data_IF_899951797061
#
_entry.id   IF_899951797061
#
_cell.length_a   1.000
_cell.length_b   1.000
_cell.length_c   1.000
_cell.angle_alpha   90.00
_cell.angle_beta   90.00
_cell.angle_gamma   90.00
#
_symmetry.space_group_name_H-M   'P 1'
#
loop_
_entity.id
_entity.type
_entity.pdbx_description
1 polymer ?
#
# COMPACT_ATOMS: atom_id res chain seq x y z
N UNK A 1 0.03 -2.98 -23.50
CA UNK A 1 -0.42 -4.14 -22.91
C UNK A 1 -1.84 -3.44 -21.45
N UNK A 2 -2.99 -4.19 -21.71
CA UNK A 2 -4.46 -3.63 -21.27
C UNK A 2 -4.07 -3.75 -19.42
N UNK A 3 -4.60 -2.45 -19.31
CA UNK A 3 -4.48 -2.64 -17.70
C UNK A 3 -5.65 -3.89 -17.38
N UNK A 4 -5.90 -4.22 -17.69
CA UNK A 4 -6.57 -5.77 -17.43
C UNK A 4 -6.23 -6.87 -17.73
N UNK A 5 -5.13 -7.53 -18.75
CA UNK A 5 -4.62 -8.01 -18.34
C UNK A 5 -3.62 -8.26 -17.07
N UNK A 6 -2.69 -6.95 -17.16
CA UNK A 6 -2.04 -6.70 -16.21
C UNK A 6 -3.02 -7.22 -14.46
N UNK A 7 -4.40 -6.59 -13.92
CA UNK A 7 -5.43 -7.32 -13.04
C UNK A 7 -5.67 -8.51 -12.95
N UNK A 8 -5.93 -9.33 -13.88
CA UNK A 8 -5.98 -10.56 -14.38
C UNK A 8 -4.76 -11.63 -14.02
N UNK A 9 -3.36 -10.96 -14.83
CA UNK A 9 -1.91 -11.49 -13.87
C UNK A 9 -1.95 -11.56 -12.56
N UNK A 10 -2.25 -10.25 -12.40
CA UNK A 10 -1.86 -10.14 -10.65
C UNK A 10 -3.05 -10.78 -9.89
N UNK A 11 -4.21 -11.11 -10.18
CA UNK A 11 -5.01 -12.36 -9.45
C UNK A 11 -4.67 -13.47 -9.40
N UNK A 12 -4.12 -13.96 -10.67
CA UNK A 12 -3.78 -15.43 -10.42
C UNK A 12 -2.79 -15.42 -9.48
N UNK A 13 -1.69 -14.85 -9.60
CA UNK A 13 0.01 -14.92 -8.61
C UNK A 13 -0.73 -14.44 -7.26
N UNK A 14 -1.71 -13.73 -6.66
CA UNK A 14 -2.06 -13.77 -5.67
C UNK A 14 -2.91 -15.08 -4.90
N UNK A 15 -3.16 -15.65 -6.08
CA UNK A 15 -4.09 -16.90 -5.72
C UNK A 15 -2.98 -18.07 -5.64
N UNK A 16 -1.74 -17.92 -6.60
CA UNK A 16 -0.76 -19.00 -6.30
C UNK A 16 -0.17 -18.73 -5.04
N UNK A 17 0.10 -17.35 -4.31
CA UNK A 17 0.86 -16.82 -3.11
C UNK A 17 -0.38 -17.43 -1.70
N UNK A 18 -1.04 -17.65 -2.62
CA UNK A 18 -2.19 -18.15 -0.89
C UNK A 18 -2.18 -19.80 -1.10
N UNK A 19 -2.24 -20.13 -2.02
CA UNK A 19 -1.64 -22.32 -2.16
C UNK A 19 -0.46 -22.28 -1.42
N UNK A 20 0.38 -21.75 -2.13
CA UNK A 20 1.54 -21.70 -1.56
C UNK A 20 1.61 -21.58 -0.25
N UNK A 21 1.07 -20.34 0.87
CA UNK A 21 0.73 -20.22 2.03
C UNK A 21 0.02 -21.25 2.90
N UNK A 22 -0.96 -21.95 2.14
CA UNK A 22 -1.37 -23.32 2.12
C UNK A 22 -0.67 -23.96 2.49
N UNK A 23 0.27 -24.62 1.49
CA UNK A 23 1.03 -25.79 1.60
C UNK A 23 2.33 -25.72 2.27
N UNK A 24 2.54 -23.84 2.87
CA UNK A 24 3.94 -24.51 3.68
C UNK A 24 3.22 -24.38 5.52
N UNK A 25 1.75 -24.20 5.09
CA UNK A 25 1.07 -24.74 6.18
C UNK A 25 1.01 -25.65 7.00
N UNK A 26 1.27 -26.80 5.68
CA UNK A 26 1.10 -28.14 5.97
C UNK A 26 2.58 -29.31 6.18
N UNK A 27 3.57 -28.30 5.86
CA UNK A 27 4.70 -28.47 6.30
C UNK A 27 5.63 -27.69 7.47
N UNK A 28 5.68 -28.85 8.43
CA UNK A 28 5.24 -27.73 9.81
C UNK A 28 6.14 -27.15 10.36
N UNK A 29 7.71 -27.11 9.69
CA UNK A 29 9.18 -26.94 10.06
C UNK A 29 9.87 -25.27 9.73
N UNK A 30 9.28 -24.69 8.74
CA UNK A 30 10.02 -23.56 8.99
C UNK A 30 9.17 -21.82 9.25
N UNK A 31 9.41 -21.70 10.00
CA UNK A 31 8.62 -20.55 11.06
C UNK A 31 9.13 -19.01 10.66
N UNK A 32 9.78 -19.17 9.23
CA UNK A 32 9.83 -17.84 8.67
C UNK A 32 9.72 -17.57 7.25
N UNK A 33 9.13 -18.75 6.76
CA UNK A 33 8.36 -18.53 5.65
C UNK A 33 6.90 -18.15 5.55
N UNK A 34 6.57 -18.58 6.43
CA UNK A 34 5.01 -18.17 6.65
C UNK A 34 4.84 -16.68 6.67
N UNK A 35 5.06 -15.63 7.41
CA UNK A 35 5.58 -14.52 7.79
C UNK A 35 5.87 -13.56 6.21
N UNK A 36 7.11 -14.07 5.70
CA UNK A 36 7.26 -13.44 4.57
C UNK A 36 6.17 -13.81 3.48
N UNK A 37 5.51 -15.11 2.86
CA UNK A 37 4.24 -15.10 2.37
C UNK A 37 3.08 -14.27 2.73
N UNK A 38 3.31 -14.11 3.89
CA UNK A 38 1.78 -13.03 3.82
C UNK A 38 2.06 -11.47 3.71
N UNK A 39 3.54 -11.15 4.11
CA UNK A 39 4.07 -9.90 3.50
C UNK A 39 3.91 -9.67 2.07
N UNK A 40 4.15 -10.85 1.38
CA UNK A 40 4.06 -10.86 -0.36
C UNK A 40 2.54 -10.98 -0.50
N UNK A 41 1.50 -11.44 -0.32
CA UNK A 41 0.37 -11.14 -0.81
C UNK A 41 0.11 -10.10 -0.03
N UNK A 42 0.29 -9.01 0.86
CA UNK A 42 -0.22 -7.89 1.21
C UNK A 42 0.64 -6.91 0.29
N UNK A 43 1.31 -6.95 -0.31
CA UNK A 43 2.08 -5.90 -1.10
C UNK A 43 1.70 -6.33 -2.89
N UNK A 44 1.37 -7.52 -2.79
CA UNK A 44 0.59 -7.85 -4.38
C UNK A 44 -0.98 -7.37 -4.41
N UNK A 45 -1.69 -7.28 -3.02
CA UNK A 45 -3.19 -6.62 -3.01
C UNK A 45 -2.60 -5.14 -2.71
N UNK A 46 -1.95 -4.44 -2.86
CA UNK A 46 -1.67 -3.41 -2.72
C UNK A 46 -1.70 -2.77 -3.97
N UNK A 47 -0.92 -2.96 -4.51
CA UNK A 47 -0.44 -3.61 -5.89
C UNK A 47 -1.99 -3.20 -7.15
N UNK A 48 -2.49 -4.52 -6.29
CA UNK A 48 -3.76 -4.68 -7.59
C UNK A 48 -4.46 -3.59 -6.92
N UNK A 49 -4.81 -2.99 -5.89
CA UNK A 49 -5.66 -1.80 -5.42
C UNK A 49 -5.03 -0.75 -5.92
N UNK A 50 -4.18 -0.51 -6.69
CA UNK A 50 -3.90 0.93 -7.32
C UNK A 50 -3.87 0.92 -8.33
N UNK A 51 -3.62 -0.06 -9.08
CA UNK A 51 -3.98 -0.40 -10.23
C UNK A 51 -5.55 -0.51 -10.54
N UNK A 52 -6.22 -0.76 -9.91
CA UNK A 52 -7.60 -0.52 -9.59
C UNK A 52 -8.02 1.03 -9.56
N UNK A 53 -7.36 1.66 -8.72
CA UNK A 53 -7.50 3.42 -8.26
C UNK A 53 -7.40 3.87 -9.92
N UNK A 54 -6.20 3.07 -10.47
CA UNK A 54 -5.51 3.91 -11.94
C UNK A 54 -6.86 3.87 -12.84
N UNK A 55 -7.13 2.59 -13.04
CA UNK A 55 -8.56 1.97 -13.67
C UNK A 55 -9.36 2.76 -13.31
N UNK A 56 -10.17 3.44 -12.18
CA UNK A 56 -11.49 3.86 -12.01
C UNK A 56 -10.99 5.53 -12.40
N UNK A 57 -9.79 6.11 -12.44
CA UNK A 57 -9.68 7.24 -13.13
C UNK A 57 -9.76 7.61 -14.79
N UNK A 58 -9.51 6.37 -15.51
CA UNK A 58 -9.27 6.23 -16.70
C UNK A 58 -10.07 5.89 -17.34
N UNK A 59 -11.77 4.69 -17.00
CA UNK A 59 -12.07 3.95 -17.11
C UNK A 59 -13.43 4.78 -17.16
N UNK A 60 -14.37 5.40 -17.57
CA UNK A 60 -15.41 5.94 -17.34
C UNK A 60 -16.60 5.15 -16.90
N UNK A 61 -16.74 3.63 -17.87
CA UNK A 61 -17.51 2.57 -17.22
C UNK A 61 -17.52 2.13 -15.74
N UNK A 62 -18.51 2.27 -14.69
CA UNK A 62 -18.77 2.28 -13.87
C UNK A 62 -18.71 0.61 -13.16
N UNK A 63 -19.58 -0.12 -14.55
CA UNK A 63 -19.93 -1.27 -14.16
C UNK A 63 -18.71 -2.37 -14.08
N UNK A 64 -17.40 -2.06 -15.20
CA UNK A 64 -16.14 -3.34 -15.03
C UNK A 64 -15.15 -2.91 -14.26
N UNK A 65 -15.22 -1.55 -13.62
CA UNK A 65 -14.84 -1.19 -12.06
C UNK A 65 -15.75 -2.24 -10.79
N UNK A 66 -16.78 -2.09 -10.70
CA UNK A 66 -17.66 -3.00 -9.71
C UNK A 66 -17.54 -4.49 -9.55
N UNK A 67 -17.14 -4.92 -10.67
CA UNK A 67 -16.72 -6.00 -10.91
C UNK A 67 -15.32 -6.72 -10.09
N UNK A 68 -14.07 -5.64 -10.50
CA UNK A 68 -12.84 -5.88 -9.92
C UNK A 68 -13.12 -5.33 -8.52
N UNK A 69 -13.93 -4.15 -8.12
CA UNK A 69 -13.50 -4.22 -6.45
C UNK A 69 -14.42 -5.64 -5.59
N UNK A 70 -15.18 -6.18 -6.32
CA UNK A 70 -15.59 -7.31 -5.81
C UNK A 70 -14.93 -8.61 -5.58
N UNK A 71 -13.81 -8.49 -6.51
CA UNK A 71 -13.11 -9.38 -6.88
C UNK A 71 -11.76 -9.37 -5.59
N UNK A 72 -11.32 -7.64 -5.51
CA UNK A 72 -10.56 -7.39 -4.53
C UNK A 72 -11.30 -7.55 -3.06
N UNK A 73 -12.27 -7.56 -2.94
CA UNK A 73 -13.11 -7.41 -1.55
C UNK A 73 -13.29 -8.90 -1.40
N UNK A 74 -13.47 -9.79 -1.74
CA UNK A 74 -13.18 -11.76 -1.59
C UNK A 74 -12.05 -11.79 -1.12
N UNK A 75 -11.03 -11.35 -2.24
CA UNK A 75 -9.51 -11.56 -1.87
C UNK A 75 -8.89 -11.26 -0.55
N UNK A 76 -9.70 -10.11 -0.17
CA UNK A 76 -9.48 -9.81 1.57
C UNK A 76 -10.30 -10.60 2.27
N UNK A 77 -10.73 -11.57 2.19
CA UNK A 77 -12.08 -12.12 3.20
C UNK A 77 -11.04 -12.97 3.18
N UNK A 78 -10.66 -13.54 1.99
CA UNK A 78 -10.08 -14.65 2.19
C UNK A 78 -8.54 -14.49 2.79
N UNK A 79 -7.81 -13.43 2.53
CA UNK A 79 -7.05 -13.23 3.37
C UNK A 79 -7.21 -13.06 5.23
N UNK A 80 -7.91 -12.36 5.49
CA UNK A 80 -8.47 -12.50 6.86
C UNK A 80 -8.85 -13.74 7.49
N UNK A 81 -9.33 -14.35 6.51
CA UNK A 81 -9.87 -15.72 6.87
C UNK A 81 -8.21 -16.91 7.17
N UNK A 82 -7.27 -16.90 6.40
CA UNK A 82 -6.31 -17.80 6.09
C UNK A 82 -5.60 -16.86 7.83
N UNK A 83 -5.27 -15.56 7.70
CA UNK A 83 -4.71 -15.11 9.03
C UNK A 83 -4.84 -15.18 10.18
N UNK A 84 -6.71 -15.53 10.04
CA UNK A 84 -7.23 -15.86 11.77
C UNK A 84 -6.57 -17.20 11.59
N UNK A 85 -7.16 -18.16 10.91
CA UNK A 85 -6.60 -19.34 10.93
C UNK A 85 -5.15 -19.98 11.30
N UNK A 86 -4.21 -19.54 11.18
CA UNK A 86 -2.07 -19.07 11.24
C UNK A 86 -2.48 -18.89 12.90
N UNK A 87 -3.02 -17.59 12.95
CA UNK A 87 -3.26 -17.28 14.63
C UNK A 87 -3.82 -18.05 15.31
N UNK A 88 -5.08 -18.36 15.43
CA UNK A 88 -5.99 -19.90 15.82
C UNK A 88 -4.23 -21.01 16.54
N UNK A 89 -4.05 -21.68 15.18
CA UNK A 89 -2.93 -22.39 15.11
C UNK A 89 -2.12 -22.29 16.05
N UNK A 90 -1.26 -21.08 16.01
CA UNK A 90 0.36 -20.72 16.72
C UNK A 90 -0.95 -20.26 18.25
N UNK A 91 -1.96 -20.40 18.35
CA UNK A 91 -2.78 -20.13 20.07
C UNK A 91 -2.89 -21.45 20.16
N UNK A 92 -3.25 -22.91 20.01
CA UNK A 92 -3.56 -24.04 20.12
C UNK A 92 -1.84 -24.64 20.49
N UNK A 93 -0.72 -24.19 19.64
CA UNK A 93 0.91 -24.81 19.96
C UNK A 93 0.87 -24.15 21.36
N UNK A 94 1.03 -22.88 21.69
CA UNK A 94 1.31 -22.52 22.85
C UNK A 94 0.46 -22.85 24.28
N UNK A 95 -0.67 -23.36 23.87
CA UNK A 95 -1.73 -23.95 24.71
C UNK A 95 -1.22 -25.38 25.38
N UNK A 96 -0.67 -26.14 24.13
CA UNK A 96 -0.47 -27.38 24.18
C UNK A 96 1.24 -27.45 24.84
N UNK A 97 1.92 -26.46 25.02
CA UNK A 97 3.23 -26.36 25.39
C UNK A 97 2.83 -25.94 26.86
N UNK A 98 2.17 -25.13 27.18
CA UNK A 98 1.29 -24.66 28.78
C UNK A 98 0.93 -25.76 29.31
N UNK A 99 0.22 -26.62 29.05
CA UNK A 99 -0.29 -27.99 28.87
C UNK A 99 0.76 -28.63 29.62
N UNK A 100 1.87 -29.48 28.51
CA UNK A 100 3.12 -30.46 28.89
C UNK A 100 3.96 -29.59 29.72
N UNK A 101 4.36 -28.62 30.01
CA UNK A 101 5.30 -28.13 30.93
C UNK A 101 4.52 -27.97 31.67
N UNK A 102 3.15 -27.49 32.47
CA UNK A 102 2.61 -27.16 34.05
C UNK A 102 2.39 -28.43 34.35
N UNK A 103 1.49 -29.88 33.53
CA UNK A 103 1.99 -30.84 33.84
C UNK A 103 3.02 -31.66 34.31
N UNK A 104 4.25 -31.45 34.15
CA UNK A 104 5.84 -31.94 34.51
C UNK A 104 5.87 -31.45 35.65
N UNK A 105 5.55 -30.72 36.26
CA UNK A 105 6.00 -30.16 37.58
C UNK A 105 4.98 -31.13 38.64
N UNK A 106 3.51 -31.21 38.15
CA UNK A 106 2.77 -32.30 38.66
C UNK A 106 3.32 -33.45 39.71
N UNK A 107 4.04 -34.41 38.31
CA UNK A 107 4.62 -35.84 38.53
C UNK A 107 6.01 -35.99 39.57
N UNK A 108 6.77 -35.13 39.57
CA UNK A 108 7.74 -34.91 41.08
C UNK A 108 7.46 -35.21 42.24
N UNK A 109 6.39 -35.99 42.02
CA UNK A 109 6.10 -36.50 43.85
C UNK A 109 5.99 -38.10 44.16
N UNK A 110 6.22 -38.46 43.05
CA UNK A 110 6.65 -39.79 43.01
C UNK A 110 7.96 -39.93 42.40
N UNK A 111 8.92 -40.53 42.65
CA UNK A 111 10.13 -41.48 42.08
C UNK A 111 11.25 -41.24 42.87
N UNK A 112 11.94 -42.13 43.32
CA UNK A 112 13.39 -42.56 43.78
C UNK A 112 13.92 -41.75 45.19
N UNK A 113 13.54 -42.90 46.44
CA UNK A 113 14.77 -43.37 47.24
C UNK A 113 15.93 -43.74 46.36
N UNK A 114 17.37 -43.73 46.79
CA UNK A 114 18.25 -44.45 46.99
C UNK A 114 19.68 -44.17 45.35
N UNK A 115 20.44 -43.09 46.52
CA UNK A 115 21.91 -43.33 45.87
C UNK A 115 23.06 -43.31 46.87
N UNK A 116 23.50 -43.96 46.50
CA UNK A 116 24.11 -44.98 47.30
C UNK A 116 26.25 -44.35 47.16
N UNK A 117 26.90 -43.68 47.47
CA UNK A 117 28.30 -44.19 47.58
C UNK A 117 29.54 -43.60 48.48
N UNK A 118 29.86 -43.41 49.77
CA UNK A 118 31.23 -42.58 49.69
C UNK A 118 31.27 -42.74 51.03
N UNK A 119 31.61 -43.98 51.76
CA UNK A 119 31.92 -44.09 53.83
C UNK A 119 32.50 -45.24 53.98
N UNK A 120 33.02 -46.42 53.19
CA UNK A 120 32.89 -47.85 53.80
C UNK A 120 33.95 -47.99 54.75
N UNK A 121 34.92 -46.79 54.95
CA UNK A 121 35.75 -47.64 56.34
C UNK A 121 35.81 -46.70 57.17
N UNK A 122 34.67 -45.57 57.66
CA UNK A 122 34.29 -44.73 58.47
C UNK A 122 32.84 -46.20 59.36
N UNK A 123 31.73 -46.30 58.37
CA UNK A 123 30.95 -46.80 58.92
C UNK A 123 31.09 -48.49 59.46
N UNK A 124 31.97 -49.31 58.94
CA UNK A 124 32.51 -50.57 59.16
C UNK A 124 33.07 -50.38 60.98
N UNK A 125 34.05 -49.19 61.01
CA UNK A 125 34.52 -49.22 62.88
C UNK A 125 33.32 -48.47 64.01
N UNK A 126 32.47 -47.77 62.95
CA UNK A 126 31.44 -47.05 64.63
C UNK A 126 30.26 -48.66 64.47
N UNK A 127 30.06 -48.98 63.55
CA UNK A 127 29.46 -50.62 64.08
C UNK A 127 29.60 -51.39 64.56
N UNK A 128 31.30 -51.29 64.87
CA UNK A 128 31.88 -53.00 65.69
C UNK A 128 31.71 -51.89 67.22
N UNK A 129 32.06 -50.59 67.51
CA UNK A 129 31.76 -49.94 68.80
C UNK A 129 30.29 -49.73 69.54
N UNK A 130 29.42 -49.69 68.36
CA UNK A 130 27.94 -48.98 68.48
C UNK A 130 27.51 -50.12 69.48
N UNK A 131 27.94 -51.79 69.46
CA UNK A 131 27.19 -53.22 69.72
C UNK A 131 27.05 -53.10 71.37
N UNK A 132 28.66 -52.16 72.00
CA UNK A 132 28.85 -52.75 73.07
C UNK A 132 28.34 -51.64 74.24
N UNK A 133 27.72 -51.09 74.28
CA UNK A 133 27.02 -49.69 75.05
C UNK A 133 25.29 -49.93 75.43
N UNK A 134 25.21 -50.88 74.42
CA UNK A 134 23.36 -50.54 74.12
C UNK A 134 22.56 -51.28 74.98
N UNK A 135 23.20 -51.85 75.98
CA UNK A 135 22.09 -52.98 76.34
C UNK A 135 21.33 -52.70 77.76
N UNK A 136 21.62 -51.49 78.58
CA UNK A 136 21.50 -51.04 79.67
C UNK A 136 20.65 -49.45 79.08
N UNK A 137 21.14 -48.69 78.18
CA UNK A 137 20.65 -47.53 77.49
C UNK A 137 19.46 -47.59 76.60
N UNK A 138 19.62 -49.00 76.11
CA UNK A 138 18.48 -49.33 74.79
C UNK A 138 16.98 -48.64 75.00
N UNK A 139 16.77 -48.91 76.37
CA UNK A 139 15.13 -48.63 76.45
C UNK A 139 15.28 -47.31 76.48
N UNK A 140 15.91 -46.60 77.80
CA UNK A 140 15.76 -45.20 77.09
C UNK A 140 16.74 -44.87 76.14
N UNK A 141 17.36 -45.06 75.32
CA UNK A 141 17.74 -44.40 74.01
C UNK A 141 16.65 -44.70 72.87
N UNK A 142 15.93 -45.81 72.80
CA UNK A 142 14.77 -46.08 71.81
C UNK A 142 13.41 -45.06 72.33
N UNK A 143 13.05 -45.01 73.40
CA UNK A 143 11.98 -43.84 73.99
C UNK A 143 12.67 -42.33 73.62
N UNK A 144 14.14 -42.32 73.50
CA UNK A 144 14.58 -40.72 72.97
C UNK A 144 14.39 -40.91 71.61
N UNK A 145 14.85 -42.02 70.63
CA UNK A 145 14.71 -41.91 69.36
C UNK A 145 13.81 -42.03 69.09
N UNK A 146 12.18 -42.49 69.70
CA UNK A 146 11.02 -42.37 69.08
C UNK A 146 10.33 -40.87 69.24
N UNK A 147 11.00 -40.01 70.43
CA UNK A 147 10.71 -38.77 70.56
C UNK A 147 11.58 -37.86 69.49
N UNK A 148 12.49 -38.27 69.33
CA UNK A 148 13.88 -37.45 68.03
C UNK A 148 13.28 -37.53 67.03
N UNK A 149 12.27 -38.86 66.54
CA UNK A 149 11.71 -39.11 65.28
C UNK A 149 10.60 -38.65 65.01
N UNK A 150 9.30 -38.32 66.83
CA UNK A 150 8.50 -37.39 66.32
C UNK A 150 8.53 -36.04 66.02
N UNK A 151 9.16 -35.88 67.05
CA UNK A 151 9.65 -34.19 66.65
C UNK A 151 10.31 -33.76 65.36
N UNK A 152 11.36 -34.71 64.96
CA UNK A 152 11.29 -34.18 63.51
C UNK A 152 10.68 -34.58 62.62
N UNK A 153 9.58 -35.32 62.52
CA UNK A 153 8.05 -35.28 61.75
C UNK A 153 7.71 -34.28 62.04
N UNK A 154 6.93 -34.08 63.11
CA UNK A 154 6.68 -32.55 63.36
C UNK A 154 6.77 -31.91 63.09
N UNK A 155 8.52 -31.10 62.91
CA UNK A 155 9.27 -30.26 62.59
C UNK A 155 9.07 -30.47 60.89
N UNK A 156 9.04 -31.23 59.95
CA UNK A 156 8.83 -31.31 58.75
C UNK A 156 7.62 -30.83 58.63
N UNK A 157 6.56 -31.33 59.27
CA UNK A 157 5.20 -31.41 59.19
C UNK A 157 4.51 -29.63 59.04
N UNK A 158 5.76 -29.12 60.07
CA UNK A 158 5.61 -27.93 60.26
C UNK A 158 6.18 -26.92 59.31
N UNK A 159 7.54 -27.25 58.78
CA UNK A 159 8.15 -26.90 57.35
C UNK A 159 7.53 -27.35 56.03
N UNK A 160 6.64 -27.83 56.13
CA UNK A 160 6.05 -28.59 54.92
C UNK A 160 4.44 -27.33 54.95
N UNK A 161 3.87 -27.55 55.90
CA UNK A 161 3.23 -25.92 56.22
C UNK A 161 3.48 -24.52 55.75
N UNK A 162 5.07 -24.20 56.12
CA UNK A 162 5.50 -22.85 56.22
C UNK A 162 5.52 -22.87 54.46
N UNK A 163 6.03 -23.76 53.89
CA UNK A 163 6.30 -23.89 52.64
C UNK A 163 4.78 -23.82 51.90
N UNK A 164 3.89 -24.50 52.26
CA UNK A 164 2.79 -24.51 51.46
C UNK A 164 1.93 -23.20 51.86
N UNK A 165 2.22 -22.87 52.71
CA UNK A 165 1.44 -21.26 53.33
C UNK A 165 2.43 -20.15 51.93
N UNK A 166 3.55 -20.77 52.19
CA UNK A 166 4.10 -19.61 50.88
C UNK A 166 4.28 -19.89 50.02
N UNK A 167 4.04 -20.98 48.99
CA UNK A 167 3.49 -21.36 47.79
C UNK A 167 1.61 -20.70 47.87
N UNK A 168 0.83 -20.75 48.72
CA UNK A 168 0.13 -20.20 48.58
C UNK A 168 0.04 -19.18 48.50
N UNK A 169 0.72 -17.85 48.80
CA UNK A 169 0.63 -16.26 48.92
C UNK A 169 1.65 -16.11 47.37
N UNK A 170 2.44 -17.06 47.19
CA UNK A 170 3.25 -17.01 45.81
C UNK A 170 2.03 -17.27 44.88
N UNK A 171 0.75 -17.87 44.67
CA UNK A 171 -0.07 -18.55 43.68
C UNK A 171 -0.92 -16.83 43.72
N UNK A 172 -1.50 -16.84 44.90
CA UNK A 172 -1.98 -15.84 45.15
C UNK A 172 -1.63 -14.28 44.57
N UNK A 173 -0.48 -14.13 44.75
CA UNK A 173 0.34 -12.96 44.26
C UNK A 173 0.05 -13.10 42.63
N UNK A 174 0.57 -14.41 42.19
CA UNK A 174 0.32 -14.51 40.45
C UNK A 174 -0.96 -14.41 39.79
N UNK A 175 -2.13 -14.60 40.72
CA UNK A 175 -3.61 -14.60 40.28
C UNK A 175 -3.60 -12.96 40.45
N UNK A 176 -3.19 -12.13 41.03
CA UNK A 176 -3.53 -10.57 41.12
C UNK A 176 -2.70 -9.97 39.36
N UNK A 177 -1.40 -10.91 39.68
CA UNK A 177 -0.50 -10.09 38.71
C UNK A 177 -1.39 -10.63 37.39
N UNK A 178 -2.49 -11.93 36.92
CA UNK A 178 -2.85 -12.11 36.38
C UNK A 178 -4.11 -10.84 35.62
N UNK A 179 -4.73 -10.92 36.89
CA UNK A 179 -5.82 -10.36 36.64
C UNK A 179 -5.94 -8.57 36.43
N UNK A 180 -4.43 -8.11 36.48
CA UNK A 180 -3.55 -6.77 36.35
C UNK A 180 -3.57 -6.75 34.42
N UNK A 181 -2.67 -7.87 34.75
CA UNK A 181 -2.56 -8.16 32.80
C UNK A 181 -3.53 -8.54 32.31
N UNK A 182 -4.78 -8.84 32.78
CA UNK A 182 -5.94 -8.67 32.07
C UNK A 182 -6.71 -7.38 32.12
N UNK A 183 -6.81 -7.23 32.94
CA UNK A 183 -7.05 -5.58 32.96
C UNK A 183 -6.37 -4.53 32.29
N UNK A 184 -4.83 -4.79 31.98
CA UNK A 184 -4.63 -4.25 31.20
C UNK A 184 -4.69 -4.09 29.78
N UNK A 185 -4.96 -5.94 29.47
CA UNK A 185 -5.44 -5.99 28.26
C UNK A 185 -6.52 -5.41 27.83
N UNK A 186 -7.23 -5.72 28.66
CA UNK A 186 -8.79 -4.59 28.52
C UNK A 186 -8.82 -3.11 28.40
N UNK A 187 -7.81 -2.60 28.89
CA UNK A 187 -7.65 -1.03 28.64
C UNK A 187 -7.08 -1.21 27.31
N UNK A 188 -5.71 -1.99 26.84
CA UNK A 188 -5.32 -2.15 25.54
C UNK A 188 -6.41 -2.27 24.34
N UNK A 189 -7.03 -3.06 24.58
CA UNK A 189 -8.50 -3.41 23.83
C UNK A 189 -9.16 -1.89 23.28
N UNK A 190 -9.73 -1.70 24.56
CA UNK A 190 -10.30 -0.54 24.47
C UNK A 190 -9.76 0.87 23.56
N UNK A 191 -8.15 1.12 24.47
CA UNK A 191 -7.68 1.74 23.59
C UNK A 191 -7.56 1.70 22.11
N UNK A 192 -7.62 0.33 21.48
CA UNK A 192 -7.54 -0.06 19.93
C UNK A 192 -8.67 0.02 19.40
N UNK A 193 -9.16 0.17 20.49
CA UNK A 193 -11.12 0.50 19.49
C UNK A 193 -11.50 2.46 19.67
N UNK A 194 -10.87 2.61 20.47
CA UNK A 194 -10.79 4.33 20.93
C UNK A 194 -9.44 4.49 19.32
N UNK A 195 -8.69 3.90 18.82
CA UNK A 195 -7.69 4.21 18.08
C UNK A 195 -8.60 4.25 16.48
N UNK A 196 -9.40 3.10 16.67
CA UNK A 196 -10.05 2.77 15.63
C UNK A 196 -11.32 3.47 14.79
N UNK A 197 -11.87 4.38 16.12
CA UNK A 197 -12.89 5.30 16.40
C UNK A 197 -12.22 6.54 15.33
N UNK A 198 -10.80 6.80 16.32
CA UNK A 198 -9.69 8.10 16.00
C UNK A 198 -9.37 8.00 14.76
N UNK A 199 -9.12 6.48 13.98
CA UNK A 199 -8.93 6.64 12.42
C UNK A 199 -10.05 6.46 11.54
N UNK A 200 -11.28 6.09 11.89
CA UNK A 200 -12.39 5.92 11.08
C UNK A 200 -13.00 7.45 11.03
N UNK A 201 -12.75 8.38 11.95
CA UNK A 201 -13.25 10.05 12.17
C UNK A 201 -12.11 10.59 11.26
N UNK A 202 -10.75 10.09 11.81
CA UNK A 202 -9.48 10.60 10.46
C UNK A 202 -9.92 10.62 8.87
N UNK A 203 -10.21 8.86 8.85
CA UNK A 203 -10.95 8.80 7.25
C UNK A 203 -12.03 9.87 7.04
N UNK A 204 -13.32 9.75 7.90
CA UNK A 204 -14.19 10.93 7.85
C UNK A 204 -13.86 12.06 7.74
N UNK A 205 -13.07 12.71 7.75
CA UNK A 205 -12.11 14.14 7.76
C UNK A 205 -11.78 14.64 6.12
N UNK A 206 -10.58 12.94 6.22
CA UNK A 206 -9.94 12.82 4.55
C UNK A 206 -11.24 12.49 3.33
N UNK A 207 -12.11 11.79 3.55
CA UNK A 207 -12.88 11.58 2.94
C UNK A 207 -14.20 13.10 2.57
N UNK A 208 -14.16 13.96 3.41
CA UNK A 208 -14.95 14.88 3.51
C UNK A 208 -14.11 16.25 2.63
N UNK A 209 -12.73 16.03 2.86
CA UNK A 209 -11.41 17.16 2.17
C UNK A 209 -11.82 16.50 0.94
N UNK A 210 -11.53 15.10 0.17
CA UNK A 210 -11.83 14.69 -0.82
C UNK A 210 -13.19 14.69 -1.74
N UNK A 211 -14.10 14.81 -1.10
CA UNK A 211 -15.28 15.06 -1.40
C UNK A 211 -15.31 16.82 -1.76
N UNK A 212 -15.03 17.47 -0.87
CA UNK A 212 -15.08 18.69 -0.90
C UNK A 212 -13.84 19.35 -2.34
N UNK A 213 -13.26 18.90 -2.13
CA UNK A 213 -11.96 19.16 -3.36
C UNK A 213 -12.76 18.83 -4.36
N UNK A 214 -13.33 17.78 -4.68
CA UNK A 214 -14.14 17.17 -5.81
C UNK A 214 -15.17 18.15 -6.19
N UNK A 215 -16.05 18.45 -5.15
CA UNK A 215 -16.94 19.29 -5.62
C UNK A 215 -17.03 20.74 -5.73
N UNK A 216 -15.88 21.46 -4.99
CA UNK A 216 -15.07 22.59 -5.44
C UNK A 216 -14.21 22.73 -6.55
N UNK A 217 -13.56 22.05 -7.53
CA UNK A 217 -13.25 21.70 -8.48
C UNK A 217 -14.31 21.51 -9.65
N UNK A 218 -15.49 20.53 -9.54
CA UNK A 218 -16.94 20.75 -9.88
C UNK A 218 -17.70 22.20 -10.41
N UNK A 219 -17.84 22.81 -9.17
CA UNK A 219 -18.28 24.49 -8.96
C UNK A 219 -17.00 25.34 -9.76
N UNK A 220 -15.81 25.02 -9.48
CA UNK A 220 -14.72 26.26 -10.81
C UNK A 220 -15.10 25.46 -12.13
N UNK A 221 -15.12 24.80 -12.46
CA UNK A 221 -14.97 24.11 -14.01
C UNK A 221 -16.61 24.50 -14.44
N UNK A 222 -18.00 24.54 -13.30
CA UNK A 222 -19.38 25.04 -14.25
C UNK A 222 -18.95 26.31 -14.59
N UNK A 223 -18.52 27.35 -13.66
CA UNK A 223 -17.73 28.76 -13.73
C UNK A 223 -17.26 29.54 -14.85
N UNK A 224 -16.03 28.39 -15.07
CA UNK A 224 -15.66 28.41 -16.56
C UNK A 224 -15.96 27.74 -17.61
N UNK A 225 -16.57 26.89 -17.58
CA UNK A 225 -17.71 26.82 -18.74
C UNK A 225 -18.51 27.64 -18.89
N UNK A 226 -19.15 28.04 -17.94
CA UNK A 226 -20.28 29.19 -17.82
C UNK A 226 -19.51 30.53 -18.64
N UNK A 227 -18.27 31.14 -18.57
CA UNK A 227 -17.95 31.81 -19.14
C UNK A 227 -17.56 31.98 -20.63
N UNK A 228 -17.14 30.40 -20.76
CA UNK A 228 -16.78 30.30 -22.00
C UNK A 228 -17.87 30.20 -23.24
N UNK A 229 -19.04 29.38 -22.61
CA UNK A 229 -20.20 29.35 -22.89
C UNK A 229 -20.76 30.45 -23.37
N UNK A 230 -20.36 31.68 -22.48
CA UNK A 230 -21.25 33.13 -23.05
C UNK A 230 -20.40 33.77 -23.90
N UNK A 231 -19.09 33.57 -23.84
CA UNK A 231 -18.02 34.22 -25.04
C UNK A 231 -18.03 33.32 -26.03
N UNK A 232 -18.70 32.41 -26.26
CA UNK A 232 -19.15 31.58 -27.46
C UNK A 232 -20.48 31.82 -28.32
N UNK A 233 -21.35 32.30 -27.16
CA UNK A 233 -22.66 32.95 -27.34
C UNK A 233 -22.91 34.25 -27.72
N UNK A 234 -22.09 35.05 -27.05
CA UNK A 234 -21.51 36.50 -27.75
C UNK A 234 -21.21 36.05 -29.55
N UNK A 235 -19.93 35.53 -29.27
CA UNK A 235 -19.09 35.26 -30.28
C UNK A 235 -19.88 34.83 -31.79
N UNK A 236 -21.01 33.43 -31.78
CA UNK A 236 -21.91 33.37 -32.04
C UNK A 236 -23.10 34.17 -33.05
N UNK A 237 -23.56 34.86 -31.94
CA UNK A 237 -24.48 36.10 -31.83
C UNK A 237 -24.29 37.79 -32.61
N UNK A 238 -22.53 37.95 -32.18
CA UNK A 238 -21.89 38.81 -32.67
C UNK A 238 -20.89 39.08 -34.20
N UNK A 239 -20.17 37.80 -34.67
CA UNK A 239 -18.98 37.27 -35.22
C UNK A 239 -19.37 36.11 -36.22
N UNK A 240 -20.02 35.01 -35.51
CA UNK A 240 -20.06 33.85 -36.51
C UNK A 240 -21.00 34.45 -37.75
N UNK A 241 -22.30 34.83 -37.90
CA UNK A 241 -23.33 34.72 -38.73
C UNK A 241 -22.76 35.69 -39.96
N UNK A 242 -22.04 36.49 -39.90
CA UNK A 242 -21.22 37.46 -40.78
C UNK A 242 -19.64 36.94 -41.58
N UNK A 243 -18.58 36.69 -40.18
CA UNK A 243 -17.14 35.92 -40.55
C UNK A 243 -17.76 34.72 -40.78
N UNK A 244 -18.09 33.76 -40.62
CA UNK A 244 -18.32 32.26 -40.40
C UNK A 244 -18.86 32.60 -42.15
N UNK A 245 -19.44 33.24 -42.92
CA UNK A 245 -19.91 33.10 -44.37
C UNK A 245 -18.86 33.59 -44.99
N UNK A 246 -18.37 34.30 -44.71
CA UNK A 246 -16.99 34.74 -45.49
C UNK A 246 -16.18 33.85 -45.11
N UNK A 247 -15.48 32.97 -44.09
CA UNK A 247 -14.82 32.07 -43.36
C UNK A 247 -15.35 30.92 -43.93
N UNK A 248 -16.30 30.21 -44.14
CA UNK A 248 -16.44 29.17 -44.82
C UNK A 248 -16.66 29.55 -46.69
N UNK A 249 -16.72 30.84 -47.08
CA UNK A 249 -16.53 30.74 -48.39
C UNK A 249 -14.98 31.08 -48.81
N UNK A 250 -14.33 31.73 -47.68
CA UNK A 250 -13.17 31.92 -47.88
C UNK A 250 -12.10 29.83 -47.72
N UNK A 251 -12.36 29.41 -46.78
CA UNK A 251 -12.19 27.91 -46.59
C UNK A 251 -12.49 27.20 -47.27
N UNK A 252 -13.43 27.26 -48.14
CA UNK A 252 -14.22 26.59 -49.19
C UNK A 252 -13.58 26.76 -50.24
N UNK A 253 -13.05 28.17 -50.50
CA UNK A 253 -12.38 28.48 -51.92
C UNK A 253 -10.92 28.35 -51.63
N UNK A 254 -10.42 28.38 -50.62
CA UNK A 254 -9.12 27.82 -49.90
C UNK A 254 -9.13 26.16 -50.08
N UNK A 255 -9.66 25.40 -49.68
CA UNK A 255 -9.68 24.07 -49.96
C UNK A 255 -10.27 23.34 -51.62
N UNK A 256 -11.18 24.29 -51.73
CA UNK A 256 -10.92 24.16 -53.44
C UNK A 256 -10.41 24.41 -53.96
N UNK A 257 -9.10 25.29 -54.29
CA UNK A 257 -8.14 25.51 -54.73
C UNK A 257 -6.95 24.44 -54.51
N UNK A 258 -6.56 24.20 -53.35
CA UNK A 258 -5.81 23.31 -52.90
C UNK A 258 -6.28 21.73 -53.18
N UNK A 259 -7.57 21.65 -53.51
CA UNK A 259 -8.04 20.35 -53.87
C UNK A 259 -8.09 19.97 -54.86
N UNK A 260 -7.79 21.53 -56.23
CA UNK A 260 -7.48 21.31 -57.23
C UNK A 260 -6.27 21.74 -57.88
N UNK A 261 -4.88 22.03 -56.84
CA UNK A 261 -3.81 21.93 -56.60
C UNK A 261 -3.23 20.92 -56.78
N UNK A 262 -3.72 19.71 -56.13
CA UNK A 262 -3.67 18.65 -55.30
C UNK A 262 -4.26 17.90 -56.05
N UNK A 263 -4.96 17.57 -56.43
CA UNK A 263 -5.98 17.13 -56.81
C UNK A 263 -6.40 16.63 -58.81
N UNK A 264 -5.77 15.94 -59.59
CA UNK A 264 -5.85 15.80 -61.07
C UNK A 264 -5.70 16.83 -61.66
N UNK A 265 -4.60 16.53 -62.57
CA UNK A 265 -4.48 16.90 -63.60
C UNK A 265 -5.35 16.63 -64.84
N UNK A 266 -6.13 17.63 -65.83
CA UNK A 266 -6.88 17.52 -66.82
C UNK A 266 -7.20 19.26 -67.40
N UNK A 267 -6.70 19.11 -69.09
CA UNK A 267 -6.69 20.02 -69.71
C UNK A 267 -6.91 21.76 -69.84
N UNK A 268 -5.97 22.10 -69.69
CA UNK A 268 -5.83 23.35 -70.01
C UNK A 268 -6.24 23.77 -71.38
N UNK A 269 -6.90 24.35 -71.66
CA UNK A 269 -7.78 25.57 -73.16
C UNK A 269 -6.97 27.08 -72.59
N UNK A 270 -5.89 27.51 -73.21
CA UNK A 270 -5.50 28.63 -73.55
C UNK A 270 -6.76 30.17 -73.46
N UNK A 271 -6.71 31.11 -72.84
CA UNK A 271 -7.01 32.27 -73.07
C UNK A 271 -5.93 33.27 -72.33
N UNK A 272 -5.05 33.72 -73.29
CA UNK A 272 -3.82 34.84 -72.96
C UNK A 272 -4.34 36.44 -73.12
N UNK A 273 -4.98 36.84 -71.82
CA UNK A 273 -5.22 38.05 -71.78
C UNK A 273 -4.80 38.67 -70.38
N UNK A 274 -4.27 38.43 -69.53
CA UNK A 274 -4.26 38.92 -67.89
C UNK A 274 -2.74 39.56 -67.40
N UNK A 275 -1.90 39.25 -68.33
CA UNK A 275 -0.61 40.13 -68.52
C UNK A 275 -0.42 41.34 -67.96
N UNK A 276 -0.97 42.22 -68.71
CA UNK A 276 -0.74 43.88 -69.19
C UNK A 276 -1.37 44.39 -67.65
N UNK A 277 -2.65 43.61 -66.93
CA UNK A 277 -3.35 44.64 -65.84
C UNK A 277 -2.82 44.30 -64.37
N UNK A 278 -1.64 43.30 -64.30
CA UNK A 278 -0.56 43.04 -63.11
C UNK A 278 0.78 44.07 -63.03
N UNK A 279 1.16 44.34 -64.25
CA UNK A 279 2.17 45.36 -64.00
C UNK A 279 2.01 46.76 -63.55
N UNK A 280 0.47 47.24 -63.72
CA UNK A 280 0.25 48.84 -63.28
C UNK A 280 -0.21 48.93 -62.02
N UNK A 281 -0.24 47.49 -61.48
CA UNK A 281 -1.23 47.62 -60.07
C UNK A 281 -0.06 47.42 -59.01
N UNK A 282 1.07 46.58 -59.35
CA UNK A 282 2.45 46.49 -58.84
C UNK A 282 3.48 47.11 -58.26
N UNK A 283 3.14 48.94 -59.08
CA UNK A 283 3.99 50.34 -58.92
C UNK A 283 3.35 50.59 -58.24
N UNK A 284 2.17 50.68 -57.74
CA UNK A 284 1.04 51.13 -57.11
C UNK A 284 1.60 51.22 -55.40
N UNK A 285 1.71 50.03 -55.04
CA UNK A 285 1.50 49.19 -54.09
C UNK A 285 3.27 49.08 -53.24
N UNK A 286 4.16 49.69 -54.04
CA UNK A 286 5.88 49.90 -53.46
C UNK A 286 5.41 51.51 -53.29
N UNK A 287 5.58 52.28 -53.54
CA UNK A 287 5.25 53.91 -53.41
C UNK A 287 4.03 54.35 -51.72
N UNK A 288 3.20 53.32 -51.40
CA UNK A 288 2.80 53.13 -50.51
C UNK A 288 3.21 52.76 -49.23
N UNK A 289 3.78 51.70 -49.51
CA UNK A 289 4.41 50.94 -48.82
C UNK A 289 5.61 51.80 -48.07
N UNK A 290 6.76 52.00 -49.07
CA UNK A 290 7.65 52.97 -48.71
C UNK A 290 7.67 54.05 -47.88
N UNK A 291 6.33 54.55 -47.69
CA UNK A 291 5.32 55.71 -46.78
C UNK A 291 5.41 55.51 -45.61
N UNK A 292 4.47 53.99 -45.68
CA UNK A 292 4.26 53.59 -44.34
C UNK A 292 5.26 52.62 -43.30
N UNK A 293 6.10 52.40 -43.89
CA UNK A 293 7.48 51.90 -43.26
C UNK A 293 8.29 52.84 -42.74
N UNK A 294 8.27 54.12 -43.36
CA UNK A 294 8.75 55.21 -42.53
C UNK A 294 8.53 55.85 -40.83
N UNK A 295 7.11 55.47 -41.35
CA UNK A 295 6.37 56.21 -39.93
C UNK A 295 6.02 55.54 -38.73
N UNK A 296 6.43 53.88 -38.54
CA UNK A 296 6.08 53.18 -37.63
C UNK A 296 7.42 52.39 -37.08
N UNK A 297 8.69 52.98 -37.54
CA UNK A 297 9.95 52.23 -36.54
C UNK A 297 11.12 53.34 -36.93
N UNK A 298 11.32 53.81 -35.47
CA UNK A 298 12.16 54.25 -34.77
C UNK A 298 13.26 53.41 -34.75
N UNK A 299 14.59 53.61 -35.24
CA UNK A 299 15.91 52.66 -35.21
C UNK A 299 16.46 51.69 -35.79
N UNK A 300 17.53 51.29 -35.85
CA UNK A 300 18.21 50.57 -37.09
C UNK A 300 18.54 49.04 -37.08
N UNK A 301 17.71 48.09 -37.99
CA UNK A 301 19.09 46.81 -38.12
C UNK A 301 18.84 46.80 -39.16
N UNK A 302 20.46 47.26 -39.75
CA UNK A 302 20.73 47.46 -40.73
C UNK A 302 20.89 46.28 -41.54
N UNK A 303 20.98 45.13 -40.91
CA UNK A 303 21.84 43.74 -41.56
C UNK A 303 20.48 42.79 -41.91
N UNK A 304 19.34 43.49 -41.62
CA UNK A 304 18.32 42.41 -42.48
C UNK A 304 18.20 43.03 -43.78
N UNK A 305 18.36 43.87 -43.94
CA UNK A 305 17.77 44.64 -45.46
C UNK A 305 18.79 43.88 -46.26
N UNK A 306 19.75 44.20 -45.84
CA UNK A 306 21.22 43.79 -47.02
C UNK A 306 20.89 42.27 -47.14
N UNK A 307 20.51 41.40 -46.53
CA UNK A 307 19.96 40.11 -46.16
C UNK A 307 19.22 39.70 -47.44
N UNK A 308 18.29 40.47 -47.42
CA UNK A 308 17.10 40.66 -48.00
C UNK A 308 16.63 40.71 -49.48
N UNK A 309 17.57 41.87 -49.47
CA UNK A 309 18.19 41.69 -50.60
C UNK A 309 18.40 41.53 -52.07
N UNK A 310 19.80 40.89 -50.97
CA UNK A 310 20.87 39.78 -52.10
C UNK A 310 19.87 38.29 -52.33
N UNK A 311 19.06 38.29 -51.26
CA UNK A 311 18.44 37.03 -51.52
C UNK A 311 17.69 37.06 -52.68
N UNK A 312 16.90 38.27 -52.58
CA UNK A 312 15.90 38.71 -54.06
C UNK A 312 16.85 38.78 -55.13
N UNK A 313 17.89 39.17 -55.08
CA UNK A 313 18.77 39.63 -56.19
C UNK A 313 19.13 37.88 -57.07
N UNK A 314 19.44 37.30 -56.03
CA UNK A 314 20.01 35.76 -56.31
C UNK A 314 18.62 34.97 -56.90
N UNK A 315 17.56 35.55 -56.53
CA UNK A 315 16.01 34.69 -56.94
C UNK A 315 16.06 35.07 -58.15
N UNK A 316 16.47 36.61 -58.68
CA UNK A 316 15.67 37.20 -60.30
C UNK A 316 16.65 36.58 -60.86
N UNK A 317 18.04 36.58 -60.92
CA UNK A 317 18.98 35.77 -61.76
C UNK A 317 18.96 34.43 -62.22
N UNK A 318 18.46 33.86 -61.27
CA UNK A 318 17.78 32.30 -61.21
C UNK A 318 16.88 32.09 -62.49
N UNK A 319 15.84 33.15 -62.86
CA UNK A 319 15.27 33.08 -63.28
C UNK A 319 15.52 33.48 -64.95
N UNK A 320 16.47 34.20 -65.20
CA UNK A 320 16.95 35.02 -66.24
C UNK A 320 17.91 33.92 -67.39
N UNK A 321 18.15 33.00 -66.74
CA UNK A 321 19.32 31.67 -67.28
C UNK A 321 18.11 30.69 -67.59
N UNK A 322 17.23 30.25 -67.39
CA UNK A 322 16.76 29.29 -67.95
C UNK A 322 15.55 30.03 -68.78
#
# INVERSE_FOLDING_TARGET
MDIHSKLDHLQKTIYSDFDNLLSTLNIEDDDNSSPTIVARINQHLVEYKDYLRIMKSVSTDDSIYRIYDLKLKALKRKFTKVQLYLNEEQQVKIQQYRLVHFNLLSDSQNETSDDSNGGTHQSARDQLFSNRSSRKTAEASIAQQINQHNTKITSSLQKSRDLLSTSILQSELNIDAIDQQTKDLTKLNESFIQFGDLLNKSRGIIKFIEKQDKSDRQRIYLSMGFFILCCVWVLYRRVLRRPLKILFWSLFKIFNIFNWILGTGSKAETSKETADTLRVIASTTAVVLSTALSEVFEEPASETLETIISSITTTARLVDEL
#
